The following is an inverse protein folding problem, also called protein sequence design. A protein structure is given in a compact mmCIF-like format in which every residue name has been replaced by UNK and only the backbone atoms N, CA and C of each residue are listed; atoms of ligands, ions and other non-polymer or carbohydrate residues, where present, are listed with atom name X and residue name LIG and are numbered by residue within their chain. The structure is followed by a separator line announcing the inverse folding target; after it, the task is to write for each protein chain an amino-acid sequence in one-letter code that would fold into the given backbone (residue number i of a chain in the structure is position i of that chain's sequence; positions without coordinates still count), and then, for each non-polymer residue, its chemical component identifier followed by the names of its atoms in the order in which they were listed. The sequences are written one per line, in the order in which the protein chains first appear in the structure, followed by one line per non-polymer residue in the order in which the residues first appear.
data_IF_938576280578
#
_entry.id   IF_938576280578
#
_cell.length_a   1.000
_cell.length_b   1.000
_cell.length_c   1.000
_cell.angle_alpha   90.00
_cell.angle_beta   90.00
_cell.angle_gamma   90.00
#
_symmetry.space_group_name_H-M   'P 1'
#
loop_
_entity.id
_entity.type
_entity.pdbx_description
1 polymer ?
#
# COMPACT_ATOMS: atom_id res chain seq x y z
N UNK A 1 11.50 6.16 22.96
CA UNK A 1 11.06 6.15 24.47
C UNK A 1 11.08 4.68 25.13
N UNK A 2 12.04 5.07 25.83
CA UNK A 2 12.62 3.68 26.86
C UNK A 2 11.67 2.77 27.77
N UNK A 3 10.60 1.78 27.42
CA UNK A 3 10.03 1.77 29.04
C UNK A 3 10.72 0.72 29.91
N UNK A 4 10.58 1.39 31.00
CA UNK A 4 11.57 1.00 31.98
C UNK A 4 10.71 -0.49 32.70
N UNK A 5 10.89 -1.72 32.10
CA UNK A 5 10.28 -2.77 32.08
C UNK A 5 10.99 -3.29 33.83
N UNK A 6 10.05 -3.08 34.54
CA UNK A 6 9.68 -3.83 36.27
C UNK A 6 9.65 -5.45 35.78
N UNK A 7 11.35 -5.93 35.68
CA UNK A 7 11.67 -7.53 35.79
C UNK A 7 11.92 -7.91 37.14
N UNK A 8 10.07 -7.85 37.63
CA UNK A 8 10.08 -8.69 38.61
C UNK A 8 8.82 -9.56 38.71
N UNK A 9 8.73 -10.18 37.60
CA UNK A 9 7.17 -11.17 36.91
C UNK A 9 7.74 -12.31 37.87
N UNK A 10 7.23 -13.45 38.82
CA UNK A 10 7.41 -14.22 38.97
C UNK A 10 7.31 -15.63 37.85
N UNK A 11 8.37 -16.43 37.92
CA UNK A 11 8.55 -17.20 36.48
C UNK A 11 8.07 -18.62 36.95
N UNK A 12 6.80 -19.06 36.32
CA UNK A 12 6.49 -20.24 35.80
C UNK A 12 6.93 -21.55 35.49
N UNK A 13 7.86 -22.53 35.83
CA UNK A 13 7.67 -23.62 35.15
C UNK A 13 6.52 -24.62 34.80
N UNK A 14 6.56 -24.81 32.98
CA UNK A 14 5.48 -25.39 32.77
C UNK A 14 6.07 -26.65 32.01
N UNK A 15 5.72 -27.88 32.17
CA UNK A 15 6.18 -29.26 31.08
C UNK A 15 5.32 -29.35 30.14
N UNK A 16 5.76 -29.87 29.26
CA UNK A 16 5.04 -30.35 28.04
C UNK A 16 5.81 -31.37 27.51
N UNK A 17 4.73 -32.56 27.42
CA UNK A 17 5.49 -34.58 26.85
C UNK A 17 4.17 -34.62 25.73
N UNK A 18 4.87 -34.57 24.39
CA UNK A 18 4.50 -34.66 22.94
C UNK A 18 5.00 -36.08 22.64
N UNK A 19 3.90 -36.90 22.08
CA UNK A 19 4.30 -37.69 21.43
C UNK A 19 4.88 -37.56 19.64
N UNK A 20 5.61 -37.51 19.36
CA UNK A 20 6.42 -37.25 18.01
C UNK A 20 5.50 -37.83 16.88
N UNK A 21 5.21 -39.61 17.14
CA UNK A 21 4.91 -40.27 16.67
C UNK A 21 3.44 -39.92 15.82
N UNK A 22 2.54 -40.02 16.95
CA UNK A 22 1.73 -40.00 17.01
C UNK A 22 0.45 -38.21 16.76
N UNK A 23 1.62 -37.28 16.80
CA UNK A 23 1.12 -35.86 16.70
C UNK A 23 0.54 -35.50 17.75
N UNK A 24 0.55 -36.18 19.19
CA UNK A 24 -0.46 -35.69 20.14
C UNK A 24 0.49 -35.12 21.32
N UNK A 25 -0.75 -34.22 21.85
CA UNK A 25 0.47 -33.79 23.48
C UNK A 25 -0.45 -35.25 24.39
N UNK A 26 0.64 -35.30 25.47
CA UNK A 26 0.05 -36.52 26.00
C UNK A 26 0.00 -35.93 27.44
N UNK A 27 0.54 -34.70 28.29
CA UNK A 27 0.36 -33.84 28.83
C UNK A 27 1.10 -32.42 29.19
N UNK A 28 0.38 -31.94 29.64
CA UNK A 28 0.53 -30.21 30.06
C UNK A 28 0.79 -30.49 31.65
N UNK A 29 1.89 -29.81 32.31
CA UNK A 29 2.18 -29.62 33.77
C UNK A 29 2.39 -28.39 33.84
N UNK A 30 2.10 -27.47 34.89
CA UNK A 30 2.89 -26.29 35.51
C UNK A 30 3.16 -26.99 37.48
N UNK A 31 3.97 -26.37 37.46
CA UNK A 31 5.07 -26.83 38.94
C UNK A 31 4.75 -25.59 40.23
N UNK A 32 4.75 -24.35 39.51
CA UNK A 32 4.69 -23.19 40.30
C UNK A 32 3.48 -22.77 40.48
N UNK A 33 2.14 -23.12 40.38
CA UNK A 33 1.27 -22.56 40.56
C UNK A 33 -0.14 -23.03 41.23
N UNK A 34 -0.56 -22.59 42.44
CA UNK A 34 -1.67 -23.26 42.97
C UNK A 34 -2.66 -24.33 42.79
N UNK A 35 -2.76 -24.40 41.33
CA UNK A 35 -3.50 -24.79 40.20
C UNK A 35 -3.29 -25.89 39.26
N UNK A 36 -1.97 -26.24 39.68
CA UNK A 36 -1.34 -27.12 38.80
C UNK A 36 -1.96 -28.42 38.47
N UNK A 37 -2.63 -28.81 39.26
CA UNK A 37 -3.55 -29.91 39.28
C UNK A 37 -4.28 -30.35 37.89
N UNK A 38 -4.94 -28.80 36.97
CA UNK A 38 -5.73 -28.67 36.02
C UNK A 38 -6.23 -27.30 36.26
N UNK A 39 -6.40 -26.75 34.64
CA UNK A 39 -7.00 -25.43 34.15
C UNK A 39 -6.28 -24.31 34.59
N UNK A 40 -4.46 -24.59 34.98
CA UNK A 40 -4.08 -23.53 35.25
C UNK A 40 -3.89 -22.70 34.11
N UNK A 41 -4.08 -21.11 34.17
CA UNK A 41 -4.09 -20.34 32.58
C UNK A 41 -2.64 -20.53 32.21
N UNK A 42 -1.04 -20.77 33.22
CA UNK A 42 0.20 -20.87 32.67
C UNK A 42 0.02 -22.28 31.58
N UNK A 43 -0.48 -23.57 32.54
CA UNK A 43 -0.27 -24.31 31.27
C UNK A 43 -0.93 -24.88 29.88
N UNK A 44 -2.71 -23.78 30.43
CA UNK A 44 -3.05 -23.37 28.73
C UNK A 44 -2.39 -22.48 27.90
N UNK A 45 -1.82 -21.45 28.76
CA UNK A 45 -1.60 -20.22 27.58
C UNK A 45 0.23 -21.20 26.79
N UNK A 46 0.85 -22.13 27.56
CA UNK A 46 2.03 -22.57 27.16
C UNK A 46 1.36 -23.59 26.05
N UNK A 47 0.73 -24.63 26.11
CA UNK A 47 -0.20 -25.29 24.88
C UNK A 47 -0.71 -24.43 23.75
N UNK A 48 -1.44 -23.13 24.44
CA UNK A 48 -1.86 -22.31 22.96
C UNK A 48 -0.83 -21.92 22.38
N UNK A 49 0.37 -21.40 23.03
CA UNK A 49 0.92 -21.27 22.47
C UNK A 49 1.96 -22.06 21.36
N UNK A 50 2.30 -23.57 22.29
CA UNK A 50 2.89 -24.20 21.13
C UNK A 50 1.87 -24.70 19.28
N UNK A 51 0.95 -24.63 20.21
CA UNK A 51 -0.47 -25.21 19.00
C UNK A 51 -0.24 -24.10 17.97
N UNK A 52 0.14 -22.80 18.25
CA UNK A 52 -0.14 -21.56 17.47
C UNK A 52 1.91 -21.45 16.58
N UNK A 53 2.69 -22.29 17.18
CA UNK A 53 3.94 -22.05 16.60
C UNK A 53 4.18 -23.38 15.70
N UNK A 54 3.51 -24.59 16.08
CA UNK A 54 3.05 -25.69 14.99
C UNK A 54 2.78 -25.24 13.60
N UNK A 55 1.22 -24.20 13.43
CA UNK A 55 0.73 -23.68 12.36
C UNK A 55 1.68 -22.72 11.75
N UNK A 56 2.87 -22.17 12.36
CA UNK A 56 3.33 -21.33 11.34
C UNK A 56 4.28 -21.79 10.68
N UNK A 57 4.78 -21.57 8.98
CA UNK A 57 5.22 -22.65 8.29
C UNK A 57 6.43 -22.32 8.69
N UNK A 58 7.11 -23.94 7.84
CA UNK A 58 8.47 -24.13 8.03
C UNK A 58 9.59 -23.03 7.48
N UNK A 59 10.49 -22.97 8.60
CA UNK A 59 11.85 -21.51 8.20
C UNK A 59 12.12 -21.37 7.01
N UNK A 60 12.34 -22.95 6.30
CA UNK A 60 12.66 -23.61 4.84
C UNK A 60 11.28 -23.03 3.79
N UNK A 61 10.07 -22.86 3.88
CA UNK A 61 9.17 -22.79 3.05
C UNK A 61 8.46 -20.85 3.25
N UNK A 62 9.38 -20.46 4.01
CA UNK A 62 8.89 -18.55 3.37
C UNK A 62 10.02 -18.27 2.93
N UNK A 63 10.14 -18.11 2.11
CA UNK A 63 11.37 -17.20 0.70
C UNK A 63 11.78 -16.11 1.96
N UNK A 64 12.87 -15.90 2.22
CA UNK A 64 13.47 -15.98 3.50
C UNK A 64 13.56 -14.19 3.42
N UNK A 65 13.26 -13.89 5.09
CA UNK A 65 12.37 -12.40 4.93
C UNK A 65 13.66 -11.67 5.08
N UNK A 66 15.19 -12.19 5.09
CA UNK A 66 16.13 -11.35 4.75
C UNK A 66 16.73 -11.18 3.20
N UNK A 67 15.96 -12.03 2.38
CA UNK A 67 16.58 -12.21 0.95
C UNK A 67 16.25 -10.82 0.03
N UNK A 68 16.95 -9.78 -0.29
CA UNK A 68 17.28 -8.77 -0.46
C UNK A 68 16.01 -8.64 -1.82
N UNK A 69 15.07 -8.15 -2.08
CA UNK A 69 14.07 -7.83 -3.01
C UNK A 69 14.74 -7.85 -4.47
N UNK A 70 14.18 -8.12 -5.23
CA UNK A 70 15.03 -8.59 -6.81
C UNK A 70 14.82 -6.82 -7.04
N UNK A 71 14.15 -6.06 -6.85
CA UNK A 71 14.04 -4.74 -6.85
C UNK A 71 15.95 -3.85 -6.11
N UNK A 72 15.74 -4.47 -5.37
CA UNK A 72 16.99 -3.80 -4.18
C UNK A 72 18.52 -4.04 -5.66
N UNK A 73 18.64 -5.08 -6.50
CA UNK A 73 19.56 -5.40 -7.28
C UNK A 73 19.48 -3.95 -8.67
N UNK A 74 18.51 -3.17 -8.87
CA UNK A 74 17.99 -2.32 -9.87
C UNK A 74 18.53 -1.27 -9.48
N UNK A 75 19.94 -0.36 -10.65
CA UNK A 75 20.67 0.77 -9.65
C UNK A 75 22.02 0.09 -10.11
N UNK A 76 21.97 -1.65 -9.38
CA UNK A 76 23.31 -1.43 -9.67
C UNK A 76 23.51 -2.73 -10.40
N UNK A 77 23.50 -3.86 -10.55
CA UNK A 77 23.47 -4.95 -11.50
C UNK A 77 22.67 -5.25 -12.38
N UNK A 78 21.35 -4.37 -12.02
CA UNK A 78 20.08 -4.67 -13.15
C UNK A 78 20.01 -3.25 -13.91
N UNK A 79 20.35 -2.79 -14.64
CA UNK A 79 20.10 -1.12 -15.31
C UNK A 79 18.89 -0.50 -14.85
N UNK A 80 18.09 -1.38 -15.27
CA UNK A 80 16.28 -1.00 -15.02
C UNK A 80 15.43 -2.13 -15.14
N UNK A 81 14.54 -2.04 -14.48
CA UNK A 81 13.04 -2.93 -14.93
C UNK A 81 12.08 -2.72 -15.37
N UNK A 82 11.07 -3.53 -16.33
CA UNK A 82 10.13 -2.99 -16.61
C UNK A 82 8.31 -3.64 -16.13
N UNK A 83 7.40 -2.53 -15.94
CA UNK A 83 6.57 -3.38 -15.06
C UNK A 83 6.34 -4.70 -15.56
N UNK A 84 6.05 -4.96 -16.70
CA UNK A 84 5.78 -6.52 -17.02
C UNK A 84 6.60 -7.72 -16.82
N UNK A 85 7.73 -7.34 -16.06
CA UNK A 85 8.56 -8.04 -15.33
C UNK A 85 8.45 -7.70 -14.01
N UNK A 86 8.30 -6.96 -13.20
CA UNK A 86 7.77 -7.08 -11.86
C UNK A 86 6.18 -7.63 -11.44
N UNK A 87 5.65 -7.88 -12.63
CA UNK A 87 3.81 -8.66 -12.85
C UNK A 87 4.88 -10.71 -13.11
N UNK A 88 4.83 -10.74 -11.90
CA UNK A 88 5.42 -12.22 -12.26
C UNK A 88 4.29 -12.93 -11.61
N UNK A 89 2.95 -12.32 -10.88
CA UNK A 89 1.85 -12.84 -10.52
C UNK A 89 0.75 -13.26 -11.41
N UNK A 90 0.64 -14.53 -11.71
CA UNK A 90 -0.76 -14.50 -11.82
C UNK A 90 -1.76 -13.33 -11.83
N UNK A 91 -2.47 -12.93 -12.88
CA UNK A 91 -3.75 -12.14 -11.91
C UNK A 91 -4.97 -12.89 -11.08
N UNK A 92 -4.96 -12.09 -9.99
CA UNK A 92 -5.60 -12.80 -8.69
C UNK A 92 -7.06 -12.50 -8.76
N UNK A 93 -7.48 -11.45 -10.10
CA UNK A 93 -8.23 -11.31 -10.24
C UNK A 93 -8.56 -11.08 -11.61
N UNK A 94 -10.17 -11.80 -11.82
CA UNK A 94 -10.90 -12.03 -13.08
C UNK A 94 -10.86 -10.31 -13.50
N UNK A 95 -10.32 -10.42 -15.02
CA UNK A 95 -10.43 -9.23 -15.79
C UNK A 95 -11.70 -8.32 -15.97
N UNK A 96 -12.80 -8.49 -14.76
CA UNK A 96 -13.44 -7.74 -14.69
C UNK A 96 -13.69 -6.14 -14.77
N UNK A 97 -14.19 -5.51 -16.00
CA UNK A 97 -14.19 -4.25 -15.92
C UNK A 97 -15.43 -3.73 -15.21
N UNK A 98 -16.53 -4.68 -15.12
CA UNK A 98 -17.79 -4.14 -14.96
C UNK A 98 -18.03 -3.11 -13.40
N UNK A 99 -17.00 -3.70 -12.22
CA UNK A 99 -16.95 -2.52 -11.42
C UNK A 99 -16.62 -1.21 -11.57
N UNK A 100 -15.67 -0.78 -12.54
CA UNK A 100 -14.91 0.00 -13.14
C UNK A 100 -15.91 0.74 -13.97
N UNK A 101 -16.56 0.23 -14.90
CA UNK A 101 -18.13 0.60 -15.47
C UNK A 101 -18.75 1.60 -14.91
N UNK A 102 -19.51 0.50 -13.83
CA UNK A 102 -20.59 1.02 -12.71
C UNK A 102 -19.82 2.03 -12.09
N UNK A 103 -19.12 2.14 -11.37
CA UNK A 103 -17.77 3.67 -10.94
C UNK A 103 -17.88 4.62 -11.92
N UNK A 104 -17.19 4.27 -13.08
CA UNK A 104 -17.03 5.90 -13.74
C UNK A 104 -18.88 6.11 -14.24
N UNK A 105 -20.04 5.68 -14.43
CA UNK A 105 -21.35 5.70 -14.58
C UNK A 105 -21.93 6.57 -13.25
N UNK A 106 -21.75 5.98 -11.88
CA UNK A 106 -22.14 6.55 -11.01
C UNK A 106 -21.41 8.12 -10.75
N UNK A 107 -19.89 7.76 -10.61
CA UNK A 107 -19.04 9.09 -10.80
C UNK A 107 -19.74 10.23 -12.32
N UNK A 108 -19.83 9.93 -12.81
CA UNK A 108 -20.56 10.81 -13.58
C UNK A 108 -22.39 11.09 -12.88
N UNK A 109 -23.05 10.48 -12.96
CA UNK A 109 -24.33 11.00 -12.16
C UNK A 109 -24.14 11.88 -10.87
N UNK A 110 -23.29 11.36 -10.25
CA UNK A 110 -23.09 12.50 -9.13
C UNK A 110 -22.22 13.70 -9.08
N UNK A 111 -21.58 14.24 -10.36
CA UNK A 111 -20.36 14.81 -11.34
C UNK A 111 -19.57 14.85 -9.98
N UNK A 112 -19.01 13.74 -9.80
CA UNK A 112 -17.70 14.15 -8.97
C UNK A 112 -16.31 14.98 -9.73
N UNK A 113 -16.21 16.13 -9.44
CA UNK A 113 -15.40 17.19 -10.16
C UNK A 113 -13.90 16.70 -9.21
N UNK A 114 -13.70 15.83 -7.71
CA UNK A 114 -12.82 15.96 -7.15
C UNK A 114 -11.97 14.57 -7.20
N UNK A 115 -12.29 13.79 -8.33
CA UNK A 115 -12.11 12.40 -8.50
C UNK A 115 -11.06 12.18 -9.69
N UNK A 116 -9.02 11.73 -9.27
CA UNK A 116 -8.55 11.73 -10.27
C UNK A 116 -9.01 10.68 -11.40
N UNK A 117 -9.26 9.89 -11.57
CA UNK A 117 -9.97 8.69 -11.98
C UNK A 117 -10.81 9.52 -12.94
N UNK A 118 -11.98 10.11 -12.28
CA UNK A 118 -12.88 10.93 -13.83
C UNK A 118 -12.40 11.96 -14.44
N UNK A 119 -10.68 12.25 -14.14
CA UNK A 119 -10.09 13.19 -14.98
C UNK A 119 -8.98 12.35 -16.19
N UNK A 120 -9.77 10.85 -16.52
CA UNK A 120 -8.95 10.23 -17.63
C UNK A 120 -10.05 9.80 -18.65
N UNK A 121 -11.45 10.48 -17.91
CA UNK A 121 -12.48 9.82 -18.92
C UNK A 121 -12.82 10.89 -20.13
N UNK A 122 -13.16 10.43 -21.51
CA UNK A 122 -12.98 10.64 -22.28
C UNK A 122 -13.95 12.23 -22.31
N UNK A 123 -15.00 12.28 -21.56
CA UNK A 123 -16.38 12.83 -21.31
C UNK A 123 -15.78 14.02 -20.48
N UNK A 124 -14.74 14.16 -19.83
CA UNK A 124 -14.35 15.12 -18.75
C UNK A 124 -14.09 16.40 -19.56
N UNK A 125 -15.09 17.34 -18.78
CA UNK A 125 -15.29 18.54 -19.05
C UNK A 125 -13.26 19.11 -18.39
N UNK A 126 -12.33 19.25 -18.91
CA UNK A 126 -11.14 19.70 -18.03
C UNK A 126 -11.11 21.29 -18.09
N UNK A 127 -11.40 21.82 -16.66
CA UNK A 127 -11.39 23.21 -16.12
C UNK A 127 -10.53 23.53 -16.73
N UNK A 128 -10.87 24.96 -17.48
CA UNK A 128 -9.58 25.76 -18.19
C UNK A 128 -8.29 25.69 -18.04
N UNK A 129 -8.30 25.81 -16.80
CA UNK A 129 -6.77 26.32 -15.88
C UNK A 129 -5.74 24.67 -16.39
N UNK A 130 -6.83 23.65 -15.73
CA UNK A 130 -6.12 22.09 -15.84
C UNK A 130 -5.75 22.37 -17.42
N UNK A 131 -6.46 22.63 -18.48
CA UNK A 131 -5.93 22.34 -20.02
C UNK A 131 -4.35 22.92 -20.01
N UNK A 132 -4.47 23.88 -19.34
CA UNK A 132 -3.18 24.58 -19.60
C UNK A 132 -1.89 24.20 -18.84
N UNK A 133 -2.16 23.26 -18.23
CA UNK A 133 -1.04 22.53 -17.17
C UNK A 133 0.15 21.78 -18.38
N UNK A 134 1.04 21.91 -17.91
CA UNK A 134 2.42 21.26 -19.24
C UNK A 134 1.86 19.81 -19.37
N UNK A 135 1.54 18.80 -17.96
CA UNK A 135 0.91 17.38 -18.74
C UNK A 135 0.36 17.48 -19.67
N UNK A 136 -1.10 18.11 -19.31
CA UNK A 136 -2.25 17.60 -20.52
C UNK A 136 -1.52 18.67 -21.70
N UNK A 137 -0.69 19.56 -21.81
CA UNK A 137 0.10 20.34 -22.96
C UNK A 137 0.51 19.01 -23.77
N UNK A 138 1.51 18.28 -23.12
CA UNK A 138 2.28 17.26 -23.48
C UNK A 138 1.64 15.68 -23.92
N UNK A 139 0.43 15.85 -23.53
CA UNK A 139 -0.67 14.21 -23.63
C UNK A 139 -1.60 14.57 -24.66
N UNK A 140 -1.59 16.05 -24.80
CA UNK A 140 -2.40 16.66 -26.01
C UNK A 140 -1.71 16.74 -27.49
N UNK A 141 -0.08 17.16 -27.64
CA UNK A 141 0.45 17.14 -28.82
C UNK A 141 1.88 16.15 -28.83
N UNK A 142 1.46 14.99 -27.62
CA UNK A 142 2.59 14.35 -27.85
C UNK A 142 3.46 14.51 -28.98
N UNK A 143 4.21 15.58 -29.15
CA UNK A 143 5.57 15.99 -30.05
C UNK A 143 6.69 15.59 -28.90
N UNK A 144 7.99 15.01 -29.85
CA UNK A 144 8.94 14.71 -29.04
C UNK A 144 10.28 15.86 -29.13
N UNK A 145 9.97 16.77 -30.36
CA UNK A 145 10.88 18.03 -30.16
C UNK A 145 10.41 19.03 -29.74
N UNK A 146 11.32 19.13 -28.45
CA UNK A 146 11.05 20.67 -28.04
C UNK A 146 10.26 22.20 -28.70
N UNK A 147 10.99 22.58 -29.67
CA UNK A 147 11.14 23.70 -30.15
C UNK A 147 9.78 23.39 -31.23
N UNK A 148 9.20 22.47 -31.99
CA UNK A 148 8.43 22.21 -32.79
C UNK A 148 7.02 22.29 -31.48
N UNK A 149 7.07 21.82 -30.00
CA UNK A 149 6.23 21.57 -29.13
C UNK A 149 5.82 23.45 -28.77
N UNK A 150 6.53 24.01 -28.67
CA UNK A 150 6.51 25.47 -27.91
C UNK A 150 5.76 25.87 -29.37
N UNK A 151 6.11 25.71 -30.50
CA UNK A 151 5.13 26.23 -31.64
C UNK A 151 4.51 26.08 -31.64
N UNK A 152 3.94 24.68 -31.46
CA UNK A 152 2.07 24.77 -31.78
C UNK A 152 1.39 25.13 -30.22
N UNK A 153 1.81 25.12 -29.27
CA UNK A 153 1.00 26.00 -28.08
C UNK A 153 0.66 27.01 -28.48
N UNK A 154 -0.45 27.50 -28.86
CA UNK A 154 -0.81 29.28 -28.94
C UNK A 154 -1.79 29.13 -28.01
N UNK A 155 -1.69 30.14 -26.95
CA UNK A 155 -2.65 30.61 -25.64
C UNK A 155 -3.12 32.08 -25.98
N UNK A 156 -4.27 32.00 -25.94
CA UNK A 156 -5.34 33.13 -26.36
C UNK A 156 -5.29 34.23 -24.90
N UNK A 157 -5.21 35.51 -25.06
CA UNK A 157 -4.80 36.47 -24.22
C UNK A 157 -6.13 36.50 -23.15
N UNK A 158 -7.07 35.71 -23.32
CA UNK A 158 -8.19 35.58 -22.26
C UNK A 158 -7.33 34.13 -21.35
N UNK A 159 -6.65 33.16 -21.68
CA UNK A 159 -6.42 32.41 -21.26
C UNK A 159 -4.86 32.47 -20.01
N UNK A 160 -4.14 33.70 -21.01
CA UNK A 160 -3.64 34.18 -20.14
C UNK A 160 -3.78 35.12 -18.95
N UNK A 161 -5.05 36.27 -19.19
CA UNK A 161 -5.39 36.84 -17.76
C UNK A 161 -6.26 35.60 -16.62
N UNK A 162 -6.73 34.65 -17.18
CA UNK A 162 -7.61 34.02 -16.40
C UNK A 162 -6.25 32.93 -15.32
N UNK A 163 -4.97 32.29 -15.63
CA UNK A 163 -4.20 32.08 -15.27
C UNK A 163 -3.51 33.45 -14.33
N UNK A 164 -3.13 34.22 -14.81
CA UNK A 164 -2.72 35.59 -13.56
C UNK A 164 -3.64 35.83 -12.67
N UNK A 165 -5.15 35.67 -12.93
CA UNK A 165 -5.84 36.32 -11.72
C UNK A 165 -6.20 34.72 -10.98
N UNK A 166 -5.66 33.61 -11.35
CA UNK A 166 -6.29 32.25 -10.15
C UNK A 166 -4.56 32.42 -9.62
N UNK A 167 -3.27 32.40 -10.43
CA UNK A 167 -2.53 32.76 -9.92
C UNK A 167 -1.99 33.66 -8.60
N UNK A 168 -2.33 35.30 -9.12
CA UNK A 168 -2.72 35.68 -7.69
C UNK A 168 -4.01 35.96 -6.29
N UNK A 169 -5.14 34.86 -7.18
CA UNK A 169 -5.53 34.76 -6.00
C UNK A 169 -5.29 33.64 -5.14
N UNK A 170 -4.23 32.58 -5.48
CA UNK A 170 -3.59 31.63 -4.79
C UNK A 170 -2.39 32.18 -4.11
N UNK A 171 -1.59 33.70 -4.49
CA UNK A 171 -0.77 33.84 -4.05
C UNK A 171 -1.40 34.29 -2.60
N UNK A 172 -2.32 35.27 -2.62
CA UNK A 172 -3.24 36.42 -1.54
C UNK A 172 -3.62 35.17 -0.45
N UNK A 173 -4.12 33.49 -0.71
CA UNK A 173 -4.13 32.94 0.18
C UNK A 173 -3.07 31.89 0.65
N UNK A 174 -2.06 31.72 0.16
CA UNK A 174 -0.64 31.41 0.81
C UNK A 174 0.09 32.41 1.36
N UNK A 175 -0.02 33.72 1.04
CA UNK A 175 0.61 34.64 2.23
C UNK A 175 -0.21 35.08 3.43
N UNK A 176 -1.49 34.64 3.49
CA UNK A 176 -2.40 34.72 4.71
C UNK A 176 -2.65 36.12 5.27
N UNK A 177 -2.56 37.21 4.27
CA UNK A 177 -3.45 38.67 4.31
C UNK A 177 -5.02 38.73 4.37
N UNK A 178 -5.62 38.68 5.44
CA UNK A 178 -6.94 38.74 5.68
C UNK A 178 -7.26 40.46 5.49
#
# INVERSE_FOLDING_TARGET
MTTKHKVHAKLYGVSLVVDEQEETVKSVECHDCVASQGGCKHAMAFLMWVHRRSEDPSCTSIECYWMKSKLSRVGSTLKYITAKELSKGSPSLPSNTEVFEKFVEEGKRRRLTKCELMKYQKDYVLDRLLSLSMDNLVLKYKEKCCDKFLDSVIFSDADINNVEEETRSNIKVSFGMN
#
